data_IF_288190896058
#
_entry.id   IF_288190896058
#
_cell.length_a   1.000
_cell.length_b   1.000
_cell.length_c   1.000
_cell.angle_alpha   90.00
_cell.angle_beta   90.00
_cell.angle_gamma   90.00
#
_symmetry.space_group_name_H-M   'P 1'
#
loop_
_entity.id
_entity.type
_entity.pdbx_description
1 polymer ?
#
# COMPACT_ATOMS: atom_id res chain seq x y z
N UNK A 1 6.14 27.79 51.04
CA UNK A 1 5.34 27.02 50.46
C UNK A 1 6.01 26.84 48.81
N UNK A 2 6.41 25.58 48.29
CA UNK A 2 7.18 25.79 47.31
C UNK A 2 6.23 25.32 46.24
N UNK A 3 5.73 25.83 44.81
CA UNK A 3 5.06 25.54 44.04
C UNK A 3 5.40 23.81 43.63
N UNK A 4 4.43 23.20 43.67
CA UNK A 4 4.47 21.45 43.38
C UNK A 4 4.80 21.70 41.76
N UNK A 5 5.91 20.98 41.25
CA UNK A 5 5.69 20.98 40.24
C UNK A 5 4.81 19.51 39.52
N UNK A 6 4.27 20.55 38.55
CA UNK A 6 3.32 19.24 38.03
C UNK A 6 4.19 18.44 36.90
N UNK A 7 3.87 17.45 37.58
CA UNK A 7 4.42 16.37 36.14
C UNK A 7 3.58 15.88 35.12
N UNK A 8 3.68 16.31 34.81
CA UNK A 8 2.62 16.27 33.42
C UNK A 8 3.74 14.70 33.09
N UNK A 9 2.80 14.09 32.52
CA UNK A 9 3.23 12.69 32.22
C UNK A 9 3.73 12.57 30.47
N UNK A 10 4.71 11.76 30.31
CA UNK A 10 4.96 12.25 28.92
C UNK A 10 3.94 11.33 27.88
N UNK A 11 2.58 11.04 28.11
CA UNK A 11 1.85 10.87 27.14
C UNK A 11 0.59 12.17 27.03
N UNK A 12 0.59 12.73 27.85
CA UNK A 12 0.05 14.23 27.93
C UNK A 12 0.38 15.79 27.39
N UNK A 13 1.99 15.40 27.19
CA UNK A 13 3.27 16.46 26.28
C UNK A 13 2.23 16.20 25.36
N UNK A 14 2.46 17.52 24.36
CA UNK A 14 1.72 17.82 23.26
C UNK A 14 2.99 16.89 22.44
N UNK A 15 2.58 16.36 20.95
CA UNK A 15 3.77 16.01 20.07
C UNK A 15 5.17 16.59 19.89
N UNK A 16 6.22 15.83 20.29
CA UNK A 16 7.13 16.64 19.86
C UNK A 16 7.74 16.97 18.35
N UNK A 17 7.97 17.83 17.61
CA UNK A 17 8.03 18.00 16.13
C UNK A 17 8.94 16.96 15.33
N UNK A 18 10.18 16.48 15.59
CA UNK A 18 10.34 15.25 15.52
C UNK A 18 10.09 13.88 15.58
N UNK A 19 9.22 14.03 16.49
CA UNK A 19 7.94 12.58 16.38
C UNK A 19 7.00 12.23 15.80
N UNK A 20 6.70 13.38 15.33
CA UNK A 20 5.47 13.40 13.96
C UNK A 20 5.76 12.88 13.00
N UNK A 21 7.05 13.27 12.63
CA UNK A 21 7.62 12.05 11.24
C UNK A 21 7.80 10.69 11.66
N UNK A 22 8.24 10.21 12.85
CA UNK A 22 8.29 8.92 12.99
C UNK A 22 6.88 7.85 13.57
N UNK A 23 6.08 8.90 13.52
CA UNK A 23 4.65 8.29 13.59
C UNK A 23 4.09 8.53 12.29
N UNK A 24 4.71 9.14 11.22
CA UNK A 24 4.31 9.11 9.99
C UNK A 24 4.92 7.61 9.23
N UNK A 25 6.57 7.73 9.70
CA UNK A 25 6.85 6.49 9.33
C UNK A 25 6.00 5.42 9.30
N UNK A 26 5.95 5.28 10.37
CA UNK A 26 5.41 4.00 11.25
C UNK A 26 4.40 3.44 10.61
N UNK A 27 2.47 4.88 10.78
CA UNK A 27 2.20 4.50 9.69
C UNK A 27 2.08 3.92 8.26
N UNK A 28 2.65 4.43 7.55
CA UNK A 28 3.17 4.38 6.35
C UNK A 28 3.63 2.73 6.18
N UNK A 29 4.29 2.58 6.76
CA UNK A 29 5.36 1.44 7.16
C UNK A 29 4.08 0.30 6.99
N UNK A 30 3.34 0.51 8.21
CA UNK A 30 2.26 -0.44 8.61
C UNK A 30 1.16 -0.54 7.23
N UNK A 31 0.48 0.75 7.08
CA UNK A 31 -0.88 0.56 5.89
C UNK A 31 0.21 -0.09 4.45
N UNK A 32 0.98 -0.03 4.28
CA UNK A 32 1.03 -0.38 3.35
C UNK A 32 1.91 -2.11 3.20
N UNK A 33 2.20 -2.01 4.30
CA UNK A 33 2.69 -3.87 4.98
C UNK A 33 0.45 -4.42 4.83
N UNK A 34 0.25 -3.84 5.60
CA UNK A 34 -1.44 -4.85 5.46
C UNK A 34 -2.16 -4.85 4.32
N UNK A 35 -2.02 -3.96 3.03
CA UNK A 35 -2.39 -3.73 1.90
C UNK A 35 -1.51 -5.32 1.69
N UNK A 36 0.03 -4.81 1.44
CA UNK A 36 0.70 -6.14 0.61
C UNK A 36 0.31 -7.48 1.08
N UNK A 37 -0.03 -7.48 2.68
CA UNK A 37 -0.63 -9.09 3.13
C UNK A 37 -2.12 -9.37 2.95
N UNK A 38 -2.71 -8.24 3.58
CA UNK A 38 -4.03 -8.71 3.17
C UNK A 38 -4.70 -8.99 1.22
N UNK A 39 -3.83 -8.42 0.72
CA UNK A 39 -4.32 -8.39 -0.81
C UNK A 39 -3.55 -9.41 -1.42
N UNK A 40 -2.52 -10.04 -0.70
CA UNK A 40 -1.59 -11.37 -1.30
C UNK A 40 -0.96 -10.70 -2.00
N UNK A 41 0.18 -10.00 -1.96
CA UNK A 41 1.01 -9.52 -2.94
C UNK A 41 2.49 -9.56 -2.93
N UNK A 42 2.29 -10.26 -1.55
CA UNK A 42 3.34 -10.95 -1.14
C UNK A 42 2.90 -12.43 -0.26
N UNK A 43 3.93 -13.41 0.17
CA UNK A 43 3.92 -15.00 0.40
C UNK A 43 3.76 -14.08 2.30
N UNK A 44 2.99 -14.85 3.30
CA UNK A 44 3.16 -14.64 4.43
C UNK A 44 4.33 -14.88 5.34
N UNK A 45 5.69 -15.19 4.82
CA UNK A 45 6.61 -15.69 5.22
C UNK A 45 7.58 -13.88 4.93
N UNK A 46 6.95 -13.20 4.62
CA UNK A 46 7.84 -12.03 4.15
C UNK A 46 7.24 -10.65 5.14
N UNK A 47 6.18 -11.18 5.98
CA UNK A 47 5.59 -10.46 7.43
C UNK A 47 6.40 -10.80 8.69
N UNK A 48 6.06 -10.25 9.45
CA UNK A 48 6.31 -10.14 10.95
C UNK A 48 4.97 -9.39 11.58
N UNK A 49 4.45 -10.03 13.07
CA UNK A 49 3.84 -8.98 13.72
C UNK A 49 4.21 -8.59 14.60
N UNK A 50 4.13 -6.84 14.97
CA UNK A 50 4.72 -6.06 15.66
C UNK A 50 3.69 -5.59 16.45
N UNK A 51 4.11 -5.43 17.57
CA UNK A 51 3.06 -4.48 18.67
C UNK A 51 3.51 -3.15 18.62
N UNK A 52 2.52 -1.97 18.64
CA UNK A 52 2.68 -0.66 18.78
C UNK A 52 1.98 -0.66 20.29
N UNK A 53 3.20 -0.27 21.55
CA UNK A 53 3.19 -0.54 22.60
C UNK A 53 2.58 0.37 23.19
N UNK A 54 1.26 0.49 24.05
CA UNK A 54 0.69 1.57 24.77
C UNK A 54 1.64 2.27 25.62
N UNK A 55 2.88 2.57 25.68
CA UNK A 55 3.60 3.63 25.91
C UNK A 55 4.14 4.84 25.19
N UNK A 56 2.97 5.75 24.47
CA UNK A 56 3.27 6.77 23.85
C UNK A 56 4.75 7.88 23.46
N UNK A 57 5.16 7.66 24.62
CA UNK A 57 6.44 8.56 25.33
C UNK A 57 7.27 7.83 24.91
N UNK A 58 7.78 6.35 24.32
CA UNK A 58 9.13 5.85 23.84
C UNK A 58 8.82 5.25 22.75
N UNK A 59 8.13 5.78 21.83
CA UNK A 59 7.40 4.87 20.55
C UNK A 59 8.51 5.73 19.35
N UNK A 60 9.62 5.05 18.91
CA UNK A 60 10.60 5.44 17.98
C UNK A 60 10.67 4.62 16.68
N UNK A 61 10.85 4.81 15.22
CA UNK A 61 10.76 3.88 14.31
C UNK A 61 11.67 2.71 14.53
N UNK A 62 13.23 3.05 14.55
CA UNK A 62 13.24 1.53 15.23
C UNK A 62 13.22 0.49 16.43
N UNK A 63 12.67 1.28 17.60
CA UNK A 63 12.18 0.51 18.61
C UNK A 63 10.94 -0.40 17.83
N UNK A 64 9.92 0.32 17.16
CA UNK A 64 9.05 -0.26 16.47
C UNK A 64 9.42 -1.21 15.78
N UNK A 65 10.27 -1.17 14.78
CA UNK A 65 10.66 -2.38 14.28
C UNK A 65 11.23 -3.74 14.76
N UNK A 66 12.13 -3.61 16.01
CA UNK A 66 12.78 -4.50 16.90
C UNK A 66 11.27 -5.00 17.77
N UNK A 67 10.65 -4.12 17.86
CA UNK A 67 8.84 -4.55 18.67
C UNK A 67 8.72 -6.47 17.97
N UNK A 68 8.61 -7.60 19.05
CA UNK A 68 7.81 -8.83 18.85
C UNK A 68 6.71 -8.78 19.20
N UNK A 69 5.37 -9.46 18.86
CA UNK A 69 3.94 -9.79 19.58
C UNK A 69 4.41 -10.30 21.00
N UNK A 70 5.79 -11.45 21.38
CA UNK A 70 5.95 -11.60 22.02
C UNK A 70 6.10 -11.04 23.33
N UNK A 71 7.02 -9.83 23.11
CA UNK A 71 7.77 -8.90 23.95
C UNK A 71 6.39 -8.48 24.16
N UNK A 72 5.51 -7.93 24.01
CA UNK A 72 3.87 -7.54 24.27
C UNK A 72 3.49 -7.86 25.92
N UNK A 73 3.12 -7.06 26.72
CA UNK A 73 2.72 -6.89 28.31
C UNK A 73 1.39 -8.04 27.31
N UNK A 74 0.65 -8.44 28.71
CA UNK A 74 -0.46 -9.56 28.02
C UNK A 74 -1.60 -9.04 27.85
N UNK A 75 -2.11 -7.95 27.94
CA UNK A 75 -3.08 -6.50 28.01
C UNK A 75 -2.51 -5.15 27.24
N UNK A 76 -2.81 -4.75 26.37
CA UNK A 76 -3.11 -3.70 25.90
C UNK A 76 -2.61 -2.84 24.12
N UNK A 77 -1.47 -3.72 23.65
CA UNK A 77 -0.97 -3.26 22.26
C UNK A 77 -1.48 -3.42 21.40
N UNK A 78 -1.64 -2.81 20.19
CA UNK A 78 -2.00 -2.89 18.97
C UNK A 78 -1.13 -3.50 17.86
N UNK A 79 -1.88 -5.18 17.75
CA UNK A 79 -1.31 -5.55 16.40
C UNK A 79 -1.06 -5.07 15.13
N UNK A 80 -0.12 -5.04 14.58
CA UNK A 80 0.44 -4.46 13.73
C UNK A 80 1.00 -5.78 12.47
N UNK A 81 0.78 -5.85 11.27
CA UNK A 81 1.22 -6.57 10.24
C UNK A 81 2.58 -5.61 9.69
N UNK A 82 3.41 -6.00 9.35
CA UNK A 82 4.74 -5.51 8.82
C UNK A 82 5.48 -5.99 7.98
N UNK A 83 5.90 -5.94 7.02
CA UNK A 83 7.16 -6.06 5.89
C UNK A 83 8.46 -6.74 6.83
N UNK A 84 8.46 -7.76 7.07
CA UNK A 84 10.02 -7.82 7.70
C UNK A 84 11.28 -8.18 7.16
N UNK A 85 12.22 -7.81 7.24
CA UNK A 85 13.74 -7.56 7.04
C UNK A 85 14.02 -8.80 6.55
N UNK A 86 15.02 -9.62 5.17
CA UNK A 86 15.36 -10.24 4.73
C UNK A 86 14.74 -11.57 4.83
N UNK A 87 13.08 -11.29 3.98
CA UNK A 87 12.24 -12.22 4.55
C UNK A 87 12.42 -13.01 3.02
N UNK A 88 12.95 -11.89 2.11
CA UNK A 88 12.80 -12.47 0.49
C UNK A 88 13.27 -11.16 -0.44
N UNK A 89 13.37 -11.22 -1.35
CA UNK A 89 14.19 -10.32 -2.40
C UNK A 89 13.07 -9.24 -2.80
N UNK A 90 11.97 -9.74 -2.96
CA UNK A 90 10.51 -8.37 -3.27
C UNK A 90 10.38 -7.60 -2.29
N UNK A 91 10.44 -8.58 -0.88
CA UNK A 91 9.96 -7.90 0.79
C UNK A 91 10.99 -6.73 0.65
N UNK A 92 12.47 -7.37 0.66
CA UNK A 92 13.90 -6.40 0.77
C UNK A 92 13.84 -5.32 -0.35
N UNK A 93 13.25 -5.40 -1.28
CA UNK A 93 13.42 -4.24 -2.77
C UNK A 93 12.00 -3.45 -2.10
N UNK A 94 10.98 -3.85 -1.73
CA UNK A 94 9.80 -2.62 -1.32
C UNK A 94 10.34 -2.08 0.15
N UNK A 95 10.90 -3.07 1.04
CA UNK A 95 11.26 -2.30 2.00
C UNK A 95 12.14 -1.31 1.95
N UNK A 96 13.79 -1.43 1.41
CA UNK A 96 14.16 -0.27 0.40
C UNK A 96 14.04 0.81 -0.25
N UNK A 97 12.59 0.24 -0.78
CA UNK A 97 11.99 1.94 -1.81
C UNK A 97 11.34 3.02 -0.39
N UNK A 98 10.86 2.13 0.48
CA UNK A 98 10.19 2.82 1.66
C UNK A 98 11.17 3.66 2.15
N UNK A 99 12.32 3.06 2.71
CA UNK A 99 13.30 3.66 3.63
C UNK A 99 14.46 3.82 2.99
N UNK A 100 14.50 3.73 1.78
CA UNK A 100 15.86 4.85 0.61
C UNK A 100 15.41 5.42 0.02
N UNK A 101 13.77 6.07 -0.84
CA UNK A 101 13.26 6.62 -1.09
C UNK A 101 12.21 7.43 -0.49
N UNK A 102 11.46 6.84 -0.05
CA UNK A 102 10.05 7.90 0.64
C UNK A 102 10.04 8.02 1.42
N UNK A 103 10.74 7.25 2.51
CA UNK A 103 11.44 8.35 3.91
C UNK A 103 12.69 9.40 3.91
N UNK A 104 13.25 9.44 2.65
CA UNK A 104 14.13 10.33 2.60
C UNK A 104 13.36 11.63 2.72
N UNK A 105 12.26 11.50 1.10
CA UNK A 105 11.17 12.33 0.61
C UNK A 105 10.20 12.86 1.98
N UNK A 106 9.79 12.15 2.40
CA UNK A 106 9.31 12.89 3.82
C UNK A 106 9.99 13.71 4.49
N UNK A 107 11.93 13.72 5.11
CA UNK A 107 12.50 14.08 5.95
C UNK A 107 12.32 15.43 4.89
N UNK A 108 12.98 15.66 3.76
CA UNK A 108 12.84 16.39 2.74
C UNK A 108 11.82 17.75 2.11
N UNK A 109 10.22 16.73 3.11
CA UNK A 109 8.91 17.81 2.69
C UNK A 109 9.24 17.60 1.18
N UNK A 110 9.07 16.70 0.76
CA UNK A 110 8.61 17.07 -0.69
C UNK A 110 7.84 15.89 -0.73
N UNK A 111 7.44 14.74 -0.69
CA UNK A 111 6.81 13.32 -0.74
C UNK A 111 5.23 14.50 -0.25
N UNK A 112 4.08 14.27 -1.56
CA UNK A 112 3.01 14.66 -1.26
C UNK A 112 1.69 13.34 -0.81
N UNK A 113 2.33 12.78 -1.73
CA UNK A 113 1.54 11.22 -1.80
C UNK A 113 2.60 10.38 -1.77
N UNK A 114 1.73 9.15 -1.64
CA UNK A 114 2.19 7.68 -2.18
C UNK A 114 1.12 7.12 -2.64
N UNK A 115 1.13 6.38 -3.82
CA UNK A 115 -0.16 5.08 -3.84
C UNK A 115 0.52 4.14 -4.48
N UNK A 116 -0.18 3.06 -4.25
CA UNK A 116 -0.42 1.54 -4.77
C UNK A 116 -1.35 1.43 -5.54
N UNK A 117 -1.51 1.38 -6.81
CA UNK A 117 -2.43 0.67 -7.46
C UNK A 117 -2.29 -0.88 -8.03
N UNK A 118 -3.26 -1.39 -8.07
CA UNK A 118 -3.37 -2.29 -9.21
C UNK A 118 -4.22 -2.62 -10.25
N UNK A 119 -3.65 -3.53 -11.23
CA UNK A 119 -3.73 -3.99 -12.59
C UNK A 119 -3.89 -5.44 -12.90
N UNK A 120 -4.24 -5.43 -13.99
CA UNK A 120 -4.46 -7.05 -14.12
C UNK A 120 -3.29 -7.50 -15.15
N UNK A 121 -2.92 -6.08 -15.79
CA UNK A 121 -1.75 -6.11 -17.05
C UNK A 121 -0.80 -5.47 -17.22
N UNK A 122 0.49 -5.78 -16.77
CA UNK A 122 1.40 -4.82 -16.48
C UNK A 122 1.81 -4.21 -17.43
N UNK A 123 1.27 -4.14 -18.87
CA UNK A 123 1.91 -3.22 -20.01
C UNK A 123 0.56 -2.35 -20.02
N UNK A 124 -0.71 -2.57 -19.20
CA UNK A 124 -1.72 -1.31 -19.11
C UNK A 124 -1.59 -0.86 -17.56
N UNK A 125 -0.50 -0.13 -17.27
CA UNK A 125 -0.46 0.64 -15.87
C UNK A 125 -1.52 1.00 -15.54
N UNK A 126 -2.18 2.26 -16.44
CA UNK A 126 -3.12 3.02 -16.22
C UNK A 126 -4.74 2.32 -16.07
N UNK A 127 -4.83 1.25 -16.76
CA UNK A 127 -6.30 0.47 -16.04
C UNK A 127 -6.06 -0.49 -14.86
N UNK A 128 -6.50 0.80 -13.67
CA UNK A 128 -6.20 -0.05 -12.37
C UNK A 128 -7.79 -0.56 -11.71
N UNK A 129 -7.54 -1.92 -10.94
CA UNK A 129 -9.03 -2.44 -10.42
C UNK A 129 -8.67 -2.21 -9.11
N UNK A 130 -7.71 -1.65 -7.90
CA UNK A 130 -7.74 -0.71 -6.92
C UNK A 130 -6.80 -0.15 -6.79
N UNK A 131 -6.78 1.25 -6.28
CA UNK A 131 -5.71 1.87 -6.02
C UNK A 131 -6.07 2.41 -4.46
N UNK A 132 -4.94 2.82 -3.70
CA UNK A 132 -4.78 3.17 -2.00
C UNK A 132 -3.75 4.40 -2.00
N UNK A 133 -4.60 5.28 -1.85
CA UNK A 133 -3.58 6.59 -1.91
C UNK A 133 -2.96 7.46 -0.51
N UNK A 134 -2.42 7.38 -0.19
CA UNK A 134 -1.77 7.90 1.23
C UNK A 134 -1.58 8.96 0.97
N UNK A 135 -1.90 10.15 1.77
CA UNK A 135 -1.47 11.72 1.65
C UNK A 135 -0.76 12.04 2.89
N UNK A 136 0.23 13.16 2.84
CA UNK A 136 0.74 13.42 4.02
C UNK A 136 0.85 15.12 3.92
N UNK A 137 0.63 15.64 5.11
CA UNK A 137 0.00 17.26 5.17
C UNK A 137 1.58 17.67 5.68
N UNK A 138 1.79 18.38 5.02
CA UNK A 138 3.49 18.82 5.91
C UNK A 138 3.69 20.57 5.57
N UNK A 139 4.35 21.15 6.38
CA UNK A 139 4.52 22.44 6.44
C UNK A 139 5.24 23.10 4.76
N UNK A 140 6.03 22.22 3.91
CA UNK A 140 6.59 21.91 3.07
C UNK A 140 5.75 22.23 1.61
N UNK A 141 4.10 22.44 1.90
CA UNK A 141 3.81 22.46 0.87
C UNK A 141 2.98 23.54 -0.41
N UNK A 142 3.34 24.43 -0.97
CA UNK A 142 3.79 25.44 -1.59
C UNK A 142 2.14 26.56 -1.74
N UNK A 143 1.04 25.41 -1.60
CA UNK A 143 -0.42 26.48 -1.26
C UNK A 143 -1.31 25.50 -0.80
N UNK A 144 -1.21 25.17 0.19
CA UNK A 144 -2.57 24.80 1.58
C UNK A 144 -2.41 25.67 2.12
N UNK A 145 -3.45 26.71 2.20
CA UNK A 145 -3.47 27.38 2.68
C UNK A 145 -4.77 27.17 3.93
N UNK A 146 -4.32 26.27 4.63
CA UNK A 146 -5.06 25.50 6.07
C UNK A 146 -4.51 26.74 6.79
N UNK A 147 -5.67 27.42 6.88
CA UNK A 147 -5.66 28.48 7.79
C UNK A 147 -5.72 27.56 8.79
N UNK A 148 -4.58 26.84 8.94
CA UNK A 148 -3.90 26.24 10.25
C UNK A 148 -4.34 27.71 11.56
N UNK A 149 -5.38 27.71 11.79
CA UNK A 149 -5.71 28.21 13.24
C UNK A 149 -4.25 27.89 14.11
N UNK A 150 -3.68 28.67 14.91
CA UNK A 150 -2.65 27.86 15.23
C UNK A 150 -3.21 26.85 16.25
N UNK A 151 -3.84 25.26 16.00
CA UNK A 151 -3.87 24.36 16.96
C UNK A 151 -3.38 23.87 17.79
N UNK A 152 -3.40 23.75 18.80
CA UNK A 152 -2.21 23.03 19.85
C UNK A 152 -1.72 21.70 19.35
N UNK A 153 -0.47 21.43 19.51
CA UNK A 153 0.32 20.40 18.96
C UNK A 153 -1.02 19.29 19.76
N UNK A 154 -1.40 17.97 19.17
CA UNK A 154 -2.08 16.73 19.91
C UNK A 154 -0.93 16.18 20.86
N UNK A 155 -1.74 15.96 22.01
CA UNK A 155 -0.92 15.13 23.03
C UNK A 155 -0.45 13.51 22.17
N UNK A 156 0.24 13.30 22.81
CA UNK A 156 1.14 11.92 21.99
C UNK A 156 0.43 11.22 22.10
N UNK A 157 -0.51 10.87 23.41
CA UNK A 157 -1.79 9.82 23.36
C UNK A 157 -2.71 9.45 22.50
N UNK A 158 -3.17 11.10 22.01
CA UNK A 158 -4.15 11.20 21.16
C UNK A 158 -3.35 10.58 19.76
N UNK A 159 -2.54 11.11 19.75
CA UNK A 159 -1.70 10.67 18.15
C UNK A 159 -1.48 9.07 18.20
N UNK A 160 -1.26 8.90 19.09
CA UNK A 160 -0.96 6.98 19.08
C UNK A 160 -2.16 6.54 18.93
N UNK A 161 -3.20 6.89 19.63
CA UNK A 161 -4.32 6.06 19.99
C UNK A 161 -5.61 6.06 18.50
N UNK A 162 -4.88 7.19 18.20
CA UNK A 162 -6.24 7.94 16.50
C UNK A 162 -4.88 6.72 15.23
N UNK A 163 -3.62 6.92 15.49
CA UNK A 163 -2.91 5.75 14.10
C UNK A 163 -3.67 4.74 14.67
N UNK A 164 -3.56 4.34 15.77
CA UNK A 164 -4.02 2.50 16.29
C UNK A 164 -5.32 2.59 15.43
N UNK A 165 -6.42 3.28 15.82
CA UNK A 165 -7.75 3.42 15.05
C UNK A 165 -7.71 3.17 13.71
N UNK A 166 -6.85 4.04 12.85
CA UNK A 166 -6.92 4.68 11.19
C UNK A 166 -6.09 3.45 10.96
N UNK A 167 -5.03 2.30 11.37
CA UNK A 167 -4.66 1.12 11.11
C UNK A 167 -5.51 0.33 11.13
N UNK A 168 -6.48 -0.35 11.88
CA UNK A 168 -7.39 -1.19 12.47
C UNK A 168 -8.85 -0.77 11.42
N UNK A 169 -9.61 0.28 11.44
CA UNK A 169 -10.66 0.73 10.48
C UNK A 169 -9.82 0.38 8.76
N UNK A 170 -8.81 0.44 8.40
CA UNK A 170 -8.26 0.21 7.27
C UNK A 170 -7.61 -1.55 7.38
N UNK A 171 -7.24 -2.11 8.08
CA UNK A 171 -7.50 -3.70 7.88
C UNK A 171 -8.29 -4.44 7.66
N UNK A 172 -9.90 -3.70 8.71
CA UNK A 172 -11.00 -4.63 8.64
C UNK A 172 -11.96 -3.84 7.26
N UNK A 173 -11.55 -2.71 6.46
CA UNK A 173 -11.74 -2.50 5.28
C UNK A 173 -11.05 -3.78 4.16
N UNK A 174 -10.13 -3.48 3.86
CA UNK A 174 -8.96 -4.82 3.41
C UNK A 174 -9.73 -6.13 3.17
N UNK A 175 -10.04 -6.32 4.73
CA UNK A 175 -10.35 -7.82 5.31
C UNK A 175 -11.97 -8.18 4.33
N UNK A 176 -12.64 -7.04 4.24
CA UNK A 176 -14.15 -6.97 3.58
C UNK A 176 -14.33 -7.11 1.99
N UNK A 177 -13.10 -6.71 1.54
CA UNK A 177 -12.75 -6.62 -0.27
C UNK A 177 -12.89 -7.84 -0.90
N UNK A 178 -13.87 -8.14 -2.06
CA UNK A 178 -13.61 -9.00 -2.93
C UNK A 178 -11.97 -9.35 -2.86
N UNK A 179 -12.22 -11.14 -3.19
CA UNK A 179 -10.59 -11.30 -3.65
C UNK A 179 -10.01 -10.40 -5.04
N UNK A 180 -9.11 -10.33 -5.06
CA UNK A 180 -8.44 -9.81 -6.32
C UNK A 180 -8.08 -11.05 -7.51
N UNK A 181 -7.92 -10.41 -8.95
CA UNK A 181 -7.55 -11.90 -9.96
C UNK A 181 -6.65 -12.06 -8.98
N UNK A 182 -6.43 -13.21 -10.52
CA UNK A 182 -5.12 -14.25 -10.21
C UNK A 182 -4.42 -13.64 -10.36
N UNK A 183 -4.37 -12.96 -12.25
CA UNK A 183 -3.22 -12.43 -12.66
C UNK A 183 -3.43 -11.47 -11.92
N UNK A 184 -2.30 -10.42 -11.16
CA UNK A 184 -2.33 -9.16 -10.90
C UNK A 184 -1.13 -8.29 -10.47
N UNK A 185 -0.94 -7.20 -10.69
CA UNK A 185 0.63 -6.54 -10.52
C UNK A 185 0.19 -5.07 -9.60
N UNK A 186 1.31 -4.70 -9.09
CA UNK A 186 1.16 -3.95 -8.55
C UNK A 186 2.15 -2.50 -9.10
N UNK A 187 2.10 -1.77 -8.30
CA UNK A 187 2.39 -0.47 -9.55
C UNK A 187 2.56 0.82 -7.71
N UNK A 188 3.69 1.45 -8.03
CA UNK A 188 3.59 2.47 -7.06
C UNK A 188 3.96 4.06 -7.08
N UNK A 189 3.12 4.66 -7.16
CA UNK A 189 3.47 6.08 -7.78
C UNK A 189 3.36 7.06 -6.22
N UNK A 190 4.57 7.72 -7.02
CA UNK A 190 4.51 8.95 -5.77
C UNK A 190 4.66 10.37 -6.22
N UNK A 191 3.83 11.63 -5.84
CA UNK A 191 4.08 12.80 -6.17
C UNK A 191 4.44 13.71 -5.33
N UNK A 192 5.64 14.49 -5.81
CA UNK A 192 6.30 15.62 -4.98
C UNK A 192 6.15 17.13 -5.44
N UNK A 193 6.57 17.85 -4.38
CA UNK A 193 6.28 19.48 -4.23
C UNK A 193 7.17 19.70 -5.96
N UNK A 194 6.76 20.81 -6.04
CA UNK A 194 8.04 21.20 -7.54
C UNK A 194 9.04 21.41 -6.78
N UNK A 195 9.07 21.38 -5.54
CA UNK A 195 10.99 21.75 -5.14
C UNK A 195 12.24 20.42 -5.49
N UNK A 196 10.99 19.11 -5.40
CA UNK A 196 11.89 18.41 -6.06
C UNK A 196 12.43 18.14 -7.38
N UNK A 197 13.42 18.13 -7.60
CA UNK A 197 14.89 18.48 -9.02
C UNK A 197 14.39 16.83 -9.93
N UNK A 198 14.98 16.16 -9.03
CA UNK A 198 14.99 14.60 -9.53
C UNK A 198 14.12 13.40 -9.04
N UNK A 199 13.63 12.48 -9.54
CA UNK A 199 12.99 11.59 -8.94
C UNK A 199 13.37 10.87 -7.71
N UNK A 200 12.76 10.28 -6.86
CA UNK A 200 13.32 9.65 -5.56
C UNK A 200 14.28 8.30 -6.46
N UNK A 201 15.04 7.71 -5.40
CA UNK A 201 16.21 6.78 -5.89
C UNK A 201 14.94 5.63 -5.88
N UNK A 202 15.33 4.92 -7.22
CA UNK A 202 14.66 3.51 -7.61
C UNK A 202 13.26 3.80 -7.94
N UNK A 203 12.96 4.95 -8.46
CA UNK A 203 11.85 5.79 -8.65
C UNK A 203 11.92 6.36 -10.23
N UNK A 204 11.54 6.57 -11.38
CA UNK A 204 11.35 7.25 -12.67
C UNK A 204 10.50 8.28 -13.13
N UNK A 205 10.58 9.36 -13.47
CA UNK A 205 9.64 10.58 -13.82
C UNK A 205 8.45 9.90 -14.76
N UNK A 206 7.69 9.74 -14.20
CA UNK A 206 6.33 9.13 -15.36
C UNK A 206 5.47 10.61 -15.62
N UNK A 207 4.64 10.20 -16.42
CA UNK A 207 3.61 10.79 -17.62
C UNK A 207 2.05 11.41 -16.04
N UNK A 208 1.46 12.23 -16.13
CA UNK A 208 0.65 12.14 -15.12
C UNK A 208 -0.28 12.04 -15.67
N UNK A 209 -0.79 10.32 -15.84
CA UNK A 209 -2.53 10.15 -16.98
C UNK A 209 -3.12 9.39 -15.96
N UNK A 210 -4.44 9.72 -15.71
CA UNK A 210 -5.69 8.87 -15.30
C UNK A 210 -5.34 8.00 -15.16
N UNK A 211 -5.91 7.03 -13.82
CA UNK A 211 -6.36 6.28 -13.85
C UNK A 211 -7.47 5.47 -14.43
N UNK A 212 -7.83 4.62 -15.36
CA UNK A 212 -8.95 4.04 -15.87
C UNK A 212 -9.62 3.28 -14.84
N UNK A 213 -10.93 3.03 -14.48
CA UNK A 213 -11.38 2.01 -13.64
C UNK A 213 -12.52 1.20 -14.75
N UNK A 214 -12.19 0.24 -14.70
CA UNK A 214 -12.94 -1.07 -15.91
C UNK A 214 -14.59 -0.57 -15.46
N UNK A 215 -15.85 -0.68 -16.53
CA UNK A 215 -16.89 -0.45 -16.39
C UNK A 215 -17.85 -1.74 -16.83
N UNK A 216 -17.80 -2.61 -16.09
CA UNK A 216 -18.61 -3.78 -16.30
C UNK A 216 -20.10 -3.78 -15.41
N UNK A 217 -20.64 -4.78 -15.80
CA UNK A 217 -22.64 -4.93 -15.45
C UNK A 217 -22.00 -5.91 -13.96
N UNK A 218 -22.43 -5.33 -12.86
CA UNK A 218 -22.83 -5.99 -11.71
C UNK A 218 -21.27 -5.55 -10.92
N UNK A 219 -20.53 -4.81 -11.12
CA UNK A 219 -19.50 -4.34 -10.28
C UNK A 219 -19.30 -2.66 -10.79
N UNK A 220 -19.12 -1.80 -9.45
CA UNK A 220 -19.19 -0.28 -9.55
C UNK A 220 -17.57 0.19 -8.38
N UNK A 221 -16.99 1.03 -8.72
CA UNK A 221 -16.06 1.83 -8.49
C UNK A 221 -16.80 2.20 -6.62
N UNK A 222 -16.22 1.83 -5.64
CA UNK A 222 -16.56 2.11 -4.37
C UNK A 222 -15.29 2.80 -3.49
N UNK A 223 -15.63 3.87 -2.85
CA UNK A 223 -14.28 4.77 -2.42
C UNK A 223 -14.68 4.58 -1.18
N UNK A 224 -13.25 4.47 -0.32
CA UNK A 224 -13.35 4.64 0.92
C UNK A 224 -12.37 5.37 1.41
N UNK A 225 -12.91 6.15 2.28
CA UNK A 225 -12.18 8.15 3.09
C UNK A 225 -12.14 8.22 4.27
N UNK A 226 -11.39 7.08 5.28
CA UNK A 226 -11.70 7.45 6.78
C UNK A 226 -11.16 8.59 6.95
N UNK A 227 -11.32 9.49 8.15
CA UNK A 227 -10.54 10.54 8.83
C UNK A 227 -9.07 10.62 8.66
N UNK A 228 -8.97 11.48 8.75
CA UNK A 228 -7.14 11.74 8.16
C UNK A 228 -6.48 12.04 9.70
N UNK A 229 -5.01 11.10 10.40
CA UNK A 229 -4.88 11.25 11.72
C UNK A 229 -3.83 12.28 11.87
N UNK A 230 -4.35 13.43 12.76
CA UNK A 230 -3.52 14.14 13.13
C UNK A 230 -2.41 13.98 13.70
N UNK A 231 -1.07 14.22 13.02
CA UNK A 231 0.01 14.08 13.66
C UNK A 231 1.11 14.84 14.20
N UNK A 232 0.71 15.97 13.85
CA UNK A 232 1.07 17.26 14.39
C UNK A 232 0.49 18.64 14.41
N UNK A 233 1.78 19.89 14.39
CA UNK A 233 1.00 20.63 14.30
C UNK A 233 1.89 21.73 13.86
N UNK A 234 3.24 21.33 13.56
CA UNK A 234 4.23 22.20 12.54
C UNK A 234 4.80 21.31 11.50
N UNK A 235 5.85 20.71 11.32
CA UNK A 235 6.02 20.18 10.34
C UNK A 235 5.29 18.97 9.38
N UNK A 236 4.69 18.18 10.62
CA UNK A 236 3.54 17.13 9.71
C UNK A 236 2.51 17.67 10.45
N UNK A 237 1.30 17.68 9.70
CA UNK A 237 0.38 18.43 10.55
C UNK A 237 -0.47 16.51 10.47
N UNK A 238 -0.81 16.26 9.17
CA UNK A 238 -1.84 14.92 9.06
C UNK A 238 -1.72 14.24 8.55
N UNK A 239 -1.79 12.64 7.89
CA UNK A 239 -1.72 11.42 7.43
C UNK A 239 -3.06 10.98 7.26
N UNK A 240 -3.19 10.70 5.57
CA UNK A 240 -4.70 10.45 5.50
C UNK A 240 -4.14 9.05 4.23
N UNK A 241 -5.53 8.39 3.77
CA UNK A 241 -5.83 7.42 3.42
C UNK A 241 -6.69 7.59 2.47
N UNK A 242 -6.93 6.97 1.07
CA UNK A 242 -7.96 6.89 0.48
C UNK A 242 -7.52 5.24 -0.23
N UNK A 243 -8.89 4.71 -0.94
CA UNK A 243 -8.65 4.13 -1.39
C UNK A 243 -10.22 3.74 -2.43
N UNK A 244 -9.51 3.65 -3.90
CA UNK A 244 -10.95 3.27 -4.57
C UNK A 244 -11.02 1.87 -4.93
N UNK A 245 -11.28 1.22 -4.86
CA UNK A 245 -11.70 -0.22 -5.33
C UNK A 245 -13.12 -0.74 -6.24
N UNK A 246 -13.17 -2.20 -6.69
CA UNK A 246 -14.32 -2.67 -7.32
C UNK A 246 -14.69 -3.39 -6.62
N UNK A 247 -16.31 -3.06 -6.26
CA UNK A 247 -17.08 -3.58 -5.70
C UNK A 247 -18.46 -4.21 -6.07
N UNK A 248 -18.60 -5.44 -6.12
CA UNK A 248 -20.23 -5.78 -6.88
C UNK A 248 -21.38 -5.09 -6.40
N UNK A 249 -22.06 -4.71 -7.55
CA UNK A 249 -23.30 -4.29 -7.13
C UNK A 249 -24.34 -4.87 -6.08
N UNK A 250 -24.34 -6.41 -6.67
CA UNK A 250 -25.27 -7.20 -5.64
C UNK A 250 -24.89 -8.89 -5.90
N UNK A 251 -25.55 -9.85 -5.02
CA UNK A 251 -25.60 -11.27 -4.76
C UNK A 251 -23.31 -12.07 -5.16
N UNK A 252 -22.64 -10.84 -5.89
CA UNK A 252 -21.18 -11.46 -6.02
C UNK A 252 -20.34 -11.57 -5.50
N UNK A 253 -20.68 -10.78 -3.92
CA UNK A 253 -19.47 -10.78 -3.00
C UNK A 253 -18.60 -11.63 -2.97
N UNK A 254 -18.72 -12.49 -3.25
CA UNK A 254 -17.09 -13.71 -3.07
C UNK A 254 -16.29 -14.22 -4.55
N UNK A 255 -17.01 -13.40 -5.28
CA UNK A 255 -16.62 -13.66 -6.69
C UNK A 255 -15.54 -12.30 -6.67
N UNK A 256 -14.12 -12.86 -7.45
CA UNK A 256 -13.12 -12.12 -8.08
C UNK A 256 -13.88 -11.33 -9.22
N UNK A 257 -13.66 -9.95 -9.32
CA UNK A 257 -13.97 -9.15 -10.47
C UNK A 257 -13.84 -9.98 -11.90
N UNK A 258 -13.40 -10.80 -11.97
CA UNK A 258 -12.55 -11.60 -13.15
C UNK A 258 -12.70 -13.49 -13.16
N UNK A 259 -14.18 -14.21 -13.33
CA UNK A 259 -13.73 -15.34 -13.75
C UNK A 259 -13.40 -15.02 -15.48
N UNK A 260 -13.21 -13.73 -16.05
CA UNK A 260 -13.32 -13.57 -17.32
C UNK A 260 -11.89 -12.78 -17.81
N UNK A 261 -11.34 -12.86 -19.11
CA UNK A 261 -10.12 -12.54 -19.35
C UNK A 261 -9.77 -10.84 -19.84
N UNK A 262 -8.10 -10.61 -19.60
CA UNK A 262 -7.92 -9.09 -19.86
C UNK A 262 -8.82 -8.48 -20.84
N UNK A 263 -8.89 -8.96 -21.72
CA UNK A 263 -9.38 -8.45 -22.87
C UNK A 263 -10.40 -7.63 -23.29
N UNK A 264 -11.40 -8.11 -22.50
CA UNK A 264 -12.99 -8.07 -22.33
C UNK A 264 -13.60 -7.38 -21.65
N UNK A 265 -12.73 -6.33 -21.05
CA UNK A 265 -13.18 -4.67 -20.11
C UNK A 265 -12.90 -4.01 -20.45
N UNK A 266 -13.81 -2.93 -20.92
CA UNK A 266 -13.95 -1.17 -21.20
C UNK A 266 -13.65 -1.15 -19.87
N UNK A 267 -12.78 0.23 -20.27
CA UNK A 267 -11.96 1.16 -19.51
C UNK A 267 -12.60 2.78 -19.65
N UNK A 268 -13.51 3.08 -19.38
CA UNK A 268 -13.70 4.16 -19.72
C UNK A 268 -14.20 5.42 -18.98
N UNK A 269 -14.55 4.91 -17.65
CA UNK A 269 -15.39 5.61 -16.17
C UNK A 269 -13.67 6.70 -16.26
N UNK A 270 -14.19 7.84 -16.42
CA UNK A 270 -13.61 9.02 -16.19
C UNK A 270 -14.41 9.80 -15.16
N UNK A 271 -15.75 9.88 -14.64
CA UNK A 271 -16.44 9.88 -13.67
C UNK A 271 -15.45 9.77 -12.30
N UNK A 272 -15.06 8.74 -12.45
CA UNK A 272 -14.08 8.47 -11.15
C UNK A 272 -12.63 8.98 -11.40
N UNK A 273 -12.04 9.32 -12.23
CA UNK A 273 -11.09 10.58 -11.96
C UNK A 273 -11.25 11.22 -10.83
N UNK A 274 -9.72 11.63 -10.13
CA UNK A 274 -9.99 12.20 -9.29
C UNK A 274 -10.22 11.62 -7.72
N UNK A 275 -10.91 10.41 -7.93
CA UNK A 275 -11.64 9.87 -6.65
C UNK A 275 -10.47 9.69 -5.60
N UNK A 276 -9.62 9.04 -6.15
CA UNK A 276 -8.60 8.43 -5.36
C UNK A 276 -7.39 9.90 -4.84
N UNK A 277 -7.88 10.97 -4.92
CA UNK A 277 -7.22 12.06 -4.24
C UNK A 277 -8.21 12.88 -3.81
N UNK A 278 -9.69 12.57 -3.30
CA UNK A 278 -10.74 12.99 -2.63
C UNK A 278 -10.27 12.86 -1.47
N UNK A 279 -9.24 12.49 -0.83
CA UNK A 279 -8.63 12.83 0.33
C UNK A 279 -7.72 13.54 0.68
N UNK A 280 -7.19 14.55 -0.42
CA UNK A 280 -7.11 15.76 -0.12
C UNK A 280 -8.10 16.50 0.14
N UNK A 281 -9.47 16.45 -1.01
CA UNK A 281 -10.66 17.46 -0.47
C UNK A 281 -11.45 17.37 0.65
N UNK A 282 -10.79 16.76 1.10
CA UNK A 282 -11.58 16.01 2.83
C UNK A 282 -10.73 16.49 3.89
N UNK A 283 -9.36 17.64 3.81
CA UNK A 283 -8.30 18.27 4.75
C UNK A 283 -9.06 19.72 4.07
N UNK A 284 -9.13 19.47 2.35
CA UNK A 284 -9.15 21.41 2.19
C UNK A 284 -10.91 21.68 1.59
N UNK A 285 -11.79 21.46 3.08
CA UNK A 285 -12.92 22.50 2.79
C UNK A 285 -12.93 23.55 2.47
N UNK A 286 -11.91 23.92 1.91
CA UNK A 286 -11.41 25.70 0.99
C UNK A 286 -11.17 25.12 -0.26
N UNK A 287 -11.59 25.80 -1.18
CA UNK A 287 -11.07 25.75 -2.47
C UNK A 287 -11.62 24.72 -3.68
N UNK A 288 -12.54 24.49 -4.67
CA UNK A 288 -12.42 23.18 -5.28
C UNK A 288 -12.19 23.50 -6.49
N UNK A 289 -11.21 24.54 -6.84
CA UNK A 289 -10.30 25.23 -8.09
C UNK A 289 -8.68 24.89 -8.31
N UNK A 290 -8.16 24.39 -7.37
CA UNK A 290 -6.30 24.01 -7.43
C UNK A 290 -6.51 22.31 -7.02
N UNK A 291 -6.74 21.70 -8.66
CA UNK A 291 -5.58 20.86 -8.64
C UNK A 291 -4.07 21.28 -8.43
N UNK A 292 -3.10 20.61 -8.03
CA UNK A 292 -1.98 21.24 -7.77
C UNK A 292 -1.06 21.07 -9.47
N UNK A 293 -1.06 22.21 -10.03
CA UNK A 293 -0.61 22.07 -11.55
C UNK A 293 1.07 21.53 -11.11
N UNK A 294 1.37 20.98 -12.25
CA UNK A 294 2.91 20.04 -12.20
C UNK A 294 3.44 19.15 -10.67
N UNK A 295 2.68 17.68 -11.69
CA UNK A 295 3.23 16.88 -10.49
C UNK A 295 4.47 15.83 -10.96
N UNK A 296 5.69 15.56 -11.01
CA UNK A 296 6.25 14.65 -11.27
C UNK A 296 5.77 13.14 -10.45
N UNK A 297 4.76 12.20 -11.49
CA UNK A 297 4.21 11.33 -11.00
C UNK A 297 5.48 10.24 -11.70
N UNK A 298 5.66 9.20 -10.40
CA UNK A 298 6.92 8.05 -11.07
C UNK A 298 6.48 6.59 -10.76
N UNK A 299 7.19 5.50 -11.77
CA UNK A 299 6.09 4.42 -11.46
C UNK A 299 7.38 3.73 -11.06
N UNK A 300 7.35 2.67 -10.23
CA UNK A 300 7.81 1.38 -10.46
C UNK A 300 7.55 0.05 -10.92
N UNK A 301 8.20 -0.53 -12.01
CA UNK A 301 7.55 -1.63 -13.05
C UNK A 301 8.65 -3.20 -11.88
N UNK A 302 7.77 -4.24 -11.53
CA UNK A 302 7.92 -5.70 -11.45
C UNK A 302 7.03 -5.92 -10.10
N UNK A 303 6.08 -6.20 -9.93
CA UNK A 303 5.35 -6.88 -9.24
C UNK A 303 4.73 -8.25 -9.95
N UNK A 304 5.68 -8.59 -11.25
CA UNK A 304 4.78 -10.21 -11.63
C UNK A 304 4.88 -11.11 -10.75
N UNK A 305 3.36 -11.40 -10.65
CA UNK A 305 2.80 -12.91 -9.52
C UNK A 305 2.58 -13.35 -10.68
N UNK A 306 3.34 -14.97 -10.99
CA UNK A 306 3.25 -15.86 -11.64
C UNK A 306 2.65 -16.84 -10.68
N UNK A 307 1.34 -17.42 -10.82
CA UNK A 307 0.66 -18.42 -10.17
C UNK A 307 1.59 -19.72 -9.57
N UNK A 308 1.38 -19.70 -8.45
CA UNK A 308 2.35 -20.67 -7.68
C UNK A 308 1.32 -22.05 -7.99
N UNK A 309 2.41 -23.05 -8.67
CA UNK A 309 1.87 -24.21 -8.73
C UNK A 309 2.13 -25.15 -8.01
N UNK A 310 1.05 -26.20 -7.34
CA UNK A 310 1.47 -26.81 -6.07
C UNK A 310 2.76 -27.49 -5.78
N UNK A 311 3.97 -27.87 -5.13
CA UNK A 311 5.38 -28.05 -4.96
C UNK A 311 4.63 -29.54 -3.97
N UNK A 312 5.81 -30.58 -5.02
CA UNK A 312 5.38 -31.68 -4.46
C UNK A 312 6.83 -31.93 -3.52
N UNK A 313 6.60 -32.80 -2.53
CA UNK A 313 7.83 -32.95 -1.55
C UNK A 313 8.80 -33.95 -2.54
N UNK A 314 10.50 -33.51 -1.94
CA UNK A 314 11.33 -34.72 -1.88
C UNK A 314 11.71 -35.22 -0.92
N UNK A 315 12.30 -36.09 -0.68
CA UNK A 315 12.80 -37.00 -1.52
C UNK A 315 12.90 -38.69 -0.86
N UNK A 316 13.42 -39.82 -1.43
CA UNK A 316 13.74 -40.88 -0.91
C UNK A 316 14.76 -41.34 -2.16
N UNK A 317 15.98 -42.09 -1.22
CA UNK A 317 17.59 -42.80 -2.07
C UNK A 317 17.44 -43.73 -2.65
N UNK A 318 18.16 -44.02 -3.86
CA UNK A 318 18.94 -45.23 -4.16
C UNK A 318 19.77 -45.49 -5.60
N UNK A 319 20.85 -45.96 -5.31
CA UNK A 319 22.08 -45.81 -5.80
C UNK A 319 21.97 -46.66 -7.73
N UNK A 320 22.79 -46.00 -8.52
CA UNK A 320 23.86 -46.67 -9.05
C UNK A 320 23.29 -47.53 -10.18
N UNK A 321 24.33 -47.57 -11.35
CA UNK A 321 24.47 -47.26 -12.80
C UNK A 321 24.34 -48.68 -13.52
N UNK A 322 24.05 -48.53 -14.75
CA UNK A 322 25.04 -49.10 -16.07
C UNK A 322 24.51 -48.39 -17.14
N UNK A 323 25.35 -48.61 -18.25
CA UNK A 323 25.62 -47.88 -19.01
C UNK A 323 24.89 -48.66 -21.08
N UNK A 324 25.19 -48.27 -22.01
CA UNK A 324 25.61 -48.92 -23.41
C UNK A 324 24.22 -48.87 -24.15
N UNK A 325 24.80 -47.54 -25.42
CA UNK A 325 24.46 -47.62 -26.46
C UNK A 325 23.38 -47.64 -27.33
N UNK A 326 22.68 -46.43 -28.06
CA UNK A 326 22.60 -46.76 -29.68
C UNK A 326 21.22 -47.51 -30.14
N UNK A 327 20.71 -46.46 -30.83
CA UNK A 327 20.36 -46.74 -32.22
C UNK A 327 18.95 -45.78 -32.83
N UNK A 328 18.93 -45.84 -34.00
CA UNK A 328 18.29 -44.99 -34.62
C UNK A 328 16.91 -45.60 -35.81
N UNK A 329 15.78 -43.97 -35.98
CA UNK A 329 15.04 -44.36 -36.78
C UNK A 329 13.47 -44.90 -36.53
N UNK A 330 12.81 -43.40 -36.59
CA UNK A 330 11.81 -43.84 -38.32
C UNK A 330 10.40 -42.56 -37.78
N UNK A 331 11.03 -41.70 -38.32
CA UNK A 331 9.54 -40.96 -39.36
C UNK A 331 8.66 -42.27 -39.68
N UNK A 332 7.27 -41.19 -39.81
CA UNK A 332 6.21 -41.93 -40.30
C UNK A 332 4.72 -41.84 -39.25
N UNK A 333 4.25 -40.74 -39.80
CA UNK A 333 2.79 -41.04 -39.77
C UNK A 333 1.48 -40.02 -38.83
N UNK A 334 1.86 -38.76 -38.63
CA UNK A 334 0.49 -37.42 -38.55
C UNK A 334 -0.38 -37.00 -39.67
N UNK A 335 -0.74 -37.53 -40.77
CA UNK A 335 -1.79 -36.57 -41.51
C UNK A 335 -3.25 -37.29 -41.92
N UNK A 336 -4.03 -36.77 -42.05
CA UNK A 336 -5.74 -37.37 -41.93
C UNK A 336 -6.09 -37.73 -40.96
N UNK A 337 -6.99 -37.52 -40.26
CA UNK A 337 -8.34 -36.98 -40.89
C UNK A 337 -9.29 -36.21 -39.78
N UNK A 338 -9.90 -34.98 -40.60
CA UNK A 338 -10.85 -34.08 -40.09
C UNK A 338 -12.38 -35.42 -40.58
N UNK A 339 -13.48 -34.89 -39.77
CA UNK A 339 -14.32 -34.91 -39.92
C UNK A 339 -15.28 -36.79 -40.45
N UNK A 340 -16.08 -36.88 -39.66
CA UNK A 340 -17.54 -37.24 -39.58
C UNK A 340 -18.68 -37.92 -38.51
N UNK A 341 -19.43 -37.13 -38.54
CA UNK A 341 -20.54 -37.31 -37.81
C UNK A 341 -21.20 -38.63 -36.78
N UNK A 342 -21.53 -37.92 -35.65
CA UNK A 342 -22.95 -38.11 -35.35
C UNK A 342 -23.42 -39.62 -35.25
N UNK A 343 -22.91 -40.16 -33.88
CA UNK A 343 -24.62 -40.40 -33.01
C UNK A 343 -24.25 -40.15 -31.61
#
# INVERSE_FOLDING_TARGET
>A
MAPSRDRVTASEAPIAVHKSQEYVQIWLLSAVSTILSKRKLLPQRCFKTVTLQTSPGRLTYENFLQSTAASAPTNGGTKLTILDQHSGERADRLFQLLTKSIFPALREKSLVAFQLYLTEDPRAYTKAIEAYTICVTHDGLPDINIRHTPTAAPPVATVFNDLAKSLREYEKFLTNLPPLPRDRFGFITTWHTQTASTPPIGMFAAPAEPHLWPVKQGWKADTFLPEAVRVGAEEYHTVGLGAVCMKPTSGLNKKPIRSVLAAELDYDDTETYGQEFLVFDAETSATKDHFPLAVSSSVSRDLDVPPESPSQRPPRRGAKPVNTQNSTISVGDQRRKSELQRV
#
